data_IF_636298503889
#
_entry.id   IF_636298503889
#
_cell.length_a   1.000
_cell.length_b   1.000
_cell.length_c   1.000
_cell.angle_alpha   90.00
_cell.angle_beta   90.00
_cell.angle_gamma   90.00
#
_symmetry.space_group_name_H-M   'P 1'
#
loop_
_entity.id
_entity.type
_entity.pdbx_description
1 polymer ?
#
# COMPACT_ATOMS: atom_id res chain seq x y z
N UNK A 1 38.71 -5.33 -6.05
CA UNK A 1 37.66 -6.03 -6.90
C UNK A 1 37.39 -7.41 -5.91
N UNK A 2 36.58 -7.39 -4.69
CA UNK A 2 35.99 -8.89 -4.45
C UNK A 2 34.84 -8.87 -4.67
N UNK A 3 34.49 -10.05 -5.70
CA UNK A 3 33.27 -10.54 -6.00
C UNK A 3 32.75 -11.15 -4.22
N UNK A 4 31.74 -10.49 -3.62
CA UNK A 4 30.83 -11.31 -2.43
C UNK A 4 29.69 -11.27 -3.25
N UNK A 5 28.89 -12.26 -3.46
CA UNK A 5 27.52 -12.66 -4.03
C UNK A 5 26.49 -11.82 -3.63
N UNK A 6 25.77 -10.77 -3.81
CA UNK A 6 24.22 -9.97 -2.98
C UNK A 6 23.58 -11.20 -4.95
N UNK A 7 23.92 -12.51 -5.30
CA UNK A 7 23.34 -13.14 -6.41
C UNK A 7 21.78 -13.67 -5.76
N UNK A 8 20.90 -13.42 -6.41
CA UNK A 8 19.59 -14.28 -6.37
C UNK A 8 20.02 -15.60 -6.15
N UNK A 9 19.20 -16.30 -5.29
CA UNK A 9 19.69 -17.81 -4.80
C UNK A 9 17.94 -18.80 -5.02
N UNK A 10 18.07 -19.79 -5.12
CA UNK A 10 17.09 -20.43 -5.65
C UNK A 10 16.12 -20.10 -3.95
N UNK A 11 16.64 -20.06 -2.88
CA UNK A 11 15.92 -19.62 -1.79
C UNK A 11 15.18 -18.15 -1.45
N UNK A 12 15.93 -17.42 -2.28
CA UNK A 12 15.95 -15.83 -2.35
C UNK A 12 16.07 -15.04 -3.47
N UNK A 13 15.08 -14.74 -4.20
CA UNK A 13 15.14 -14.21 -5.27
C UNK A 13 15.76 -12.32 -5.24
N UNK A 14 15.45 -12.23 -4.33
CA UNK A 14 15.44 -10.35 -4.12
C UNK A 14 16.08 -10.16 -3.09
N UNK A 15 17.97 -10.40 -2.88
CA UNK A 15 18.19 -10.39 -1.76
C UNK A 15 18.88 -8.72 -1.40
N UNK A 16 18.61 -8.33 -0.12
CA UNK A 16 18.91 -6.92 0.00
C UNK A 16 19.37 -7.44 1.29
N UNK A 17 20.01 -5.32 1.88
CA UNK A 17 20.69 -5.52 2.99
C UNK A 17 21.68 -6.53 3.70
N UNK A 18 22.32 -7.11 2.38
CA UNK A 18 23.42 -8.30 3.16
C UNK A 18 24.71 -8.22 2.46
N UNK A 19 25.21 -6.83 1.59
CA UNK A 19 26.19 -6.49 1.04
C UNK A 19 26.57 -5.14 1.36
N UNK A 20 27.74 -4.72 1.17
CA UNK A 20 28.11 -3.48 1.36
C UNK A 20 28.06 -2.11 0.43
N UNK A 21 27.63 -2.81 -0.88
CA UNK A 21 27.47 -2.44 -2.14
C UNK A 21 25.66 -2.26 -2.41
N UNK A 22 25.25 -1.52 -3.06
CA UNK A 22 23.72 -1.23 -3.44
C UNK A 22 23.92 -2.04 -4.58
N UNK A 23 22.84 -2.72 -5.08
CA UNK A 23 22.73 -3.62 -6.21
C UNK A 23 21.33 -3.45 -6.95
N UNK A 24 21.63 -3.05 -8.41
CA UNK A 24 19.97 -3.20 -9.00
C UNK A 24 19.60 -4.83 -9.74
N UNK A 25 18.85 -5.61 -9.21
CA UNK A 25 18.21 -6.52 -9.93
C UNK A 25 17.18 -6.45 -10.62
N UNK A 26 16.88 -7.24 -11.47
CA UNK A 26 16.01 -6.95 -12.64
C UNK A 26 14.78 -7.83 -12.15
N UNK A 27 13.37 -7.51 -12.06
CA UNK A 27 12.36 -8.25 -11.52
C UNK A 27 12.63 -9.47 -12.37
N UNK A 28 11.70 -10.25 -11.68
CA UNK A 28 11.92 -11.85 -12.19
C UNK A 28 10.14 -12.61 -11.56
N UNK A 29 9.82 -11.54 -11.66
CA UNK A 29 7.67 -11.81 -11.19
C UNK A 29 7.00 -11.36 -12.56
N UNK A 30 6.15 -11.53 -12.91
CA UNK A 30 4.82 -11.27 -13.40
C UNK A 30 4.66 -9.56 -13.01
N UNK A 31 4.11 -8.42 -13.84
CA UNK A 31 3.82 -7.25 -12.73
C UNK A 31 2.20 -7.56 -13.09
N UNK A 32 1.15 -8.12 -14.33
CA UNK A 32 0.03 -8.45 -14.07
C UNK A 32 -0.11 -9.85 -14.29
N UNK A 33 -0.80 -10.90 -13.10
CA UNK A 33 -1.32 -11.56 -12.85
C UNK A 33 -2.30 -12.10 -13.91
N UNK A 34 -3.40 -11.36 -13.95
CA UNK A 34 -4.61 -11.30 -14.61
C UNK A 34 -4.78 -10.52 -16.06
N UNK A 35 -5.73 -10.79 -16.31
CA UNK A 35 -6.37 -10.31 -17.77
C UNK A 35 -7.49 -9.63 -17.53
N UNK A 36 -7.80 -8.92 -19.05
CA UNK A 36 -8.65 -8.08 -18.90
C UNK A 36 -10.06 -8.43 -18.92
N UNK A 37 -10.90 -9.79 -18.42
CA UNK A 37 -11.57 -10.44 -18.62
C UNK A 37 -12.01 -10.58 -16.94
N UNK A 38 -10.66 -10.44 -15.65
CA UNK A 38 -10.87 -11.35 -14.71
C UNK A 38 -11.32 -9.74 -13.63
N UNK A 39 -11.75 -8.72 -14.08
CA UNK A 39 -12.17 -7.50 -12.93
C UNK A 39 -12.18 -6.44 -13.70
N UNK A 40 -12.61 -5.20 -13.22
CA UNK A 40 -12.72 -4.16 -13.68
C UNK A 40 -11.85 -3.22 -14.40
N UNK A 41 -10.71 -3.70 -14.89
CA UNK A 41 -9.63 -2.88 -15.17
C UNK A 41 -9.64 -3.33 -16.83
N UNK A 42 -9.94 -2.15 -17.69
CA UNK A 42 -9.75 -2.65 -19.42
C UNK A 42 -8.60 -2.73 -19.48
N UNK A 43 -8.04 -3.36 -20.64
CA UNK A 43 -6.82 -3.72 -21.04
C UNK A 43 -5.93 -2.92 -21.62
N UNK A 44 -6.23 -1.81 -22.18
CA UNK A 44 -5.01 -0.62 -22.01
C UNK A 44 -4.71 -0.31 -20.82
N UNK A 45 -5.38 -0.19 -19.64
CA UNK A 45 -5.04 0.35 -18.03
C UNK A 45 -4.25 -1.03 -17.61
N UNK A 46 -4.16 -2.32 -17.79
CA UNK A 46 -3.45 -3.38 -17.67
C UNK A 46 -2.14 -2.99 -17.97
N UNK A 47 -2.23 -2.68 -19.45
CA UNK A 47 -0.85 -2.81 -20.66
C UNK A 47 -0.25 -1.52 -20.06
N UNK A 48 -1.21 -0.28 -19.73
CA UNK A 48 -0.47 0.64 -18.93
C UNK A 48 0.53 0.37 -17.56
N UNK A 49 -0.37 0.07 -16.56
CA UNK A 49 0.12 -0.73 -15.57
C UNK A 49 1.40 -1.68 -15.46
N UNK A 50 1.65 -2.48 -16.09
CA UNK A 50 2.56 -3.61 -16.62
C UNK A 50 3.66 -2.56 -17.00
N UNK A 51 3.36 -1.58 -17.97
CA UNK A 51 4.38 -0.61 -18.49
C UNK A 51 5.28 0.28 -17.17
N UNK A 52 4.02 0.84 -16.61
CA UNK A 52 4.42 1.73 -15.57
C UNK A 52 4.60 1.93 -14.47
N UNK A 53 4.14 0.45 -13.87
CA UNK A 53 4.00 -0.25 -12.31
C UNK A 53 2.74 0.79 -11.72
N UNK A 54 1.75 1.54 -12.07
CA UNK A 54 0.37 2.44 -11.59
C UNK A 54 -0.86 2.37 -12.61
N UNK A 55 -1.46 2.70 -11.85
CA UNK A 55 -3.04 3.40 -12.54
C UNK A 55 -3.40 4.17 -12.05
N UNK A 56 -4.48 5.49 -12.30
CA UNK A 56 -5.05 5.91 -11.29
C UNK A 56 -6.41 5.87 -11.39
N UNK A 57 -7.38 6.36 -10.83
CA UNK A 57 -8.95 6.58 -10.55
C UNK A 57 -9.27 7.76 -9.88
N UNK A 58 -9.98 8.11 -11.04
CA UNK A 58 -10.15 9.72 -10.76
C UNK A 58 -11.31 10.40 -9.86
N UNK A 59 -12.22 9.45 -9.65
CA UNK A 59 -13.07 9.31 -8.79
C UNK A 59 -14.04 7.97 -8.29
N UNK A 60 -13.08 6.99 -7.63
CA UNK A 60 -13.25 5.92 -6.66
C UNK A 60 -14.56 6.38 -5.78
N UNK A 61 -14.26 7.14 -4.83
CA UNK A 61 -15.19 7.07 -4.12
C UNK A 61 -15.97 8.99 -4.89
N UNK A 62 -17.33 9.20 -4.66
CA UNK A 62 -18.11 9.94 -4.67
C UNK A 62 -17.84 11.25 -3.54
N UNK A 63 -18.05 12.59 -3.54
CA UNK A 63 -17.91 13.77 -2.46
C UNK A 63 -18.26 13.02 -1.19
N UNK A 64 -19.33 12.41 -1.48
CA UNK A 64 -20.28 12.11 0.31
C UNK A 64 -19.95 10.93 0.67
N UNK A 65 -19.64 10.16 -0.11
CA UNK A 65 -18.59 8.84 0.57
C UNK A 65 -16.93 9.33 0.84
N UNK A 66 -16.96 10.11 0.75
CA UNK A 66 -15.55 10.76 1.23
C UNK A 66 -15.61 10.99 2.34
N UNK A 67 -16.71 12.38 2.51
CA UNK A 67 -17.05 12.89 3.65
C UNK A 67 -16.94 11.57 5.22
N UNK A 68 -17.76 10.73 4.40
CA UNK A 68 -18.36 9.69 5.36
C UNK A 68 -17.39 9.26 6.13
N UNK A 69 -15.89 8.74 4.98
CA UNK A 69 -14.72 8.29 5.44
C UNK A 69 -13.66 9.84 6.39
N UNK A 70 -14.40 11.02 5.92
CA UNK A 70 -13.94 11.84 6.70
C UNK A 70 -14.17 12.12 8.39
N UNK A 71 -15.11 11.82 8.19
CA UNK A 71 -16.47 11.25 9.45
C UNK A 71 -16.11 10.79 10.10
N UNK A 72 -15.85 9.27 9.69
CA UNK A 72 -15.20 8.02 10.79
C UNK A 72 -13.75 8.69 11.05
N UNK A 73 -12.82 9.22 10.09
CA UNK A 73 -11.22 9.48 10.83
C UNK A 73 -11.54 10.31 11.98
N UNK A 74 -12.33 11.73 11.90
CA UNK A 74 -12.41 12.79 13.26
C UNK A 74 -12.93 12.18 13.99
N UNK A 75 -13.97 10.88 14.39
CA UNK A 75 -14.39 10.42 15.22
C UNK A 75 -13.34 9.58 15.70
N UNK A 76 -12.09 8.71 15.08
CA UNK A 76 -11.44 8.09 15.27
C UNK A 76 -10.06 8.69 15.87
N UNK A 77 -9.75 9.54 15.65
CA UNK A 77 -8.75 10.57 16.14
C UNK A 77 -9.08 11.36 16.94
N UNK A 78 -10.43 10.99 17.59
CA UNK A 78 -10.86 11.74 18.89
C UNK A 78 -11.17 10.67 20.02
N UNK A 79 -11.15 9.20 19.63
CA UNK A 79 -11.71 8.42 20.39
C UNK A 79 -9.98 7.86 21.52
N UNK A 80 -10.37 8.15 22.41
CA UNK A 80 -9.18 7.88 23.59
C UNK A 80 -8.42 6.63 23.67
N UNK A 81 -9.43 5.52 23.43
CA UNK A 81 -8.79 4.39 23.33
C UNK A 81 -8.16 3.80 21.74
N UNK A 82 -8.41 4.42 21.08
CA UNK A 82 -7.52 4.66 19.77
C UNK A 82 -6.01 5.35 19.61
N UNK A 83 -5.95 6.39 20.44
CA UNK A 83 -5.21 7.44 20.73
C UNK A 83 -4.23 5.98 21.49
N UNK A 84 -4.50 5.85 22.62
CA UNK A 84 -3.81 4.63 23.59
C UNK A 84 -3.70 3.66 22.71
N UNK A 85 -3.82 3.04 21.39
CA UNK A 85 -3.63 1.74 20.64
C UNK A 85 -2.10 2.04 20.12
N UNK A 86 -1.75 0.87 20.41
CA UNK A 86 0.13 0.86 19.47
C UNK A 86 0.11 0.89 18.19
N UNK A 87 -1.33 0.75 17.47
CA UNK A 87 -1.65 0.82 15.95
C UNK A 87 -1.87 2.20 15.37
N UNK A 88 -1.53 2.99 16.52
CA UNK A 88 -1.98 4.70 16.44
C UNK A 88 -0.74 5.37 16.42
N UNK A 89 0.08 5.61 15.39
CA UNK A 89 1.11 6.45 15.42
C UNK A 89 1.17 8.26 14.98
N UNK A 90 1.29 8.96 16.54
CA UNK A 90 0.78 10.25 16.82
C UNK A 90 2.36 11.11 16.34
N UNK A 91 1.84 12.50 16.07
CA UNK A 91 3.46 12.96 15.56
C UNK A 91 3.96 13.22 16.98
N UNK A 92 5.47 13.78 16.57
CA UNK A 92 6.55 13.71 17.94
C UNK A 92 5.92 14.75 18.69
N UNK A 93 5.94 14.70 19.47
CA UNK A 93 5.44 16.21 21.20
C UNK A 93 4.48 17.06 20.77
N UNK A 94 3.19 16.07 19.92
CA UNK A 94 1.53 16.21 19.90
C UNK A 94 0.91 14.96 20.28
N UNK A 95 -0.51 15.31 20.49
CA UNK A 95 -1.43 14.00 20.41
C UNK A 95 -2.04 14.05 19.53
N UNK A 96 -1.58 14.54 18.26
CA UNK A 96 -1.89 14.75 16.67
C UNK A 96 -1.80 13.31 15.91
N UNK A 97 -2.79 12.49 15.42
CA UNK A 97 -2.47 11.45 14.71
C UNK A 97 -1.93 11.67 13.28
N UNK A 98 -0.80 10.72 13.37
CA UNK A 98 -0.30 10.79 12.08
C UNK A 98 -0.82 9.37 11.08
N UNK A 99 -0.89 8.52 11.82
CA UNK A 99 -1.25 7.37 11.22
C UNK A 99 -2.16 6.05 11.92
N UNK A 100 -3.05 5.73 11.34
CA UNK A 100 -3.75 4.67 12.18
C UNK A 100 -3.99 3.03 11.67
N UNK A 101 -3.05 2.36 11.70
CA UNK A 101 -2.79 0.92 11.28
C UNK A 101 -4.31 0.20 11.37
N UNK A 102 -4.39 -0.73 11.07
CA UNK A 102 -5.34 -1.96 10.89
C UNK A 102 -6.33 -1.37 10.66
N UNK A 103 -6.50 -0.25 9.77
CA UNK A 103 -8.14 0.40 10.39
C UNK A 103 -9.23 0.13 9.44
N UNK A 104 -8.73 -1.13 8.44
CA UNK A 104 -10.16 -2.28 8.34
C UNK A 104 -10.39 -3.32 9.61
N UNK A 105 -10.17 -3.58 10.98
CA UNK A 105 -10.15 -4.21 11.92
C UNK A 105 -10.67 -3.18 12.76
N UNK A 106 -10.44 -1.84 12.79
CA UNK A 106 -10.95 -0.97 13.64
C UNK A 106 -11.98 -0.43 13.47
N UNK A 107 -12.48 -0.40 12.37
CA UNK A 107 -13.50 0.24 11.80
C UNK A 107 -14.49 -0.23 10.82
N UNK A 108 -15.81 -0.30 10.61
CA UNK A 108 -16.87 -1.24 10.22
C UNK A 108 -16.76 -0.88 8.77
N UNK A 109 -16.98 0.99 8.82
CA UNK A 109 -16.83 1.57 7.41
C UNK A 109 -15.59 1.33 6.39
N UNK A 110 -14.36 1.29 7.14
CA UNK A 110 -13.21 0.97 6.35
C UNK A 110 -13.02 -0.92 6.06
N UNK A 111 -13.51 -1.40 7.11
CA UNK A 111 -13.74 -2.93 6.49
C UNK A 111 -15.12 -2.93 5.30
N UNK A 112 -15.44 -2.10 4.89
CA UNK A 112 -16.16 -2.00 3.46
C UNK A 112 -15.79 -1.34 2.80
N UNK A 113 -14.72 -0.60 2.87
CA UNK A 113 -14.14 -0.23 1.73
C UNK A 113 -13.19 -1.00 1.16
N UNK A 114 -12.49 -1.75 2.03
CA UNK A 114 -11.24 -3.01 2.32
C UNK A 114 -12.15 -3.78 0.77
N UNK A 115 -13.59 -4.67 1.26
CA UNK A 115 -14.46 -5.63 0.96
C UNK A 115 -15.05 -4.90 -0.71
N UNK A 116 -15.22 -3.66 -0.97
CA UNK A 116 -15.53 -2.78 -1.90
C UNK A 116 -15.48 -3.54 -3.42
N UNK A 117 -15.69 -4.18 -4.26
CA UNK A 117 -15.62 -4.42 -5.59
C UNK A 117 -14.73 -3.46 -6.58
N UNK A 118 -15.30 -2.49 -6.29
CA UNK A 118 -13.69 -1.16 -6.90
C UNK A 118 -12.87 -1.03 -6.54
N UNK A 119 -12.72 -1.66 -5.49
CA UNK A 119 -11.08 -2.02 -4.66
C UNK A 119 -10.51 -2.94 -4.76
N UNK A 120 -10.97 -4.17 -3.92
CA UNK A 120 -10.67 -5.86 -3.57
C UNK A 120 -10.54 -6.21 -5.48
N UNK A 121 -11.93 -6.05 -6.22
CA UNK A 121 -11.90 -6.56 -7.61
C UNK A 121 -10.68 -5.79 -8.43
N UNK A 122 -9.96 -4.92 -8.14
CA UNK A 122 -8.59 -4.56 -8.85
C UNK A 122 -7.50 -5.26 -8.63
N UNK A 123 -7.50 -5.47 -7.16
CA UNK A 123 -6.04 -6.08 -6.70
C UNK A 123 -6.42 -7.83 -6.95
N UNK A 124 -7.35 -8.21 -7.00
CA UNK A 124 -7.51 -9.58 -7.27
C UNK A 124 -7.07 -9.71 -8.92
N UNK A 125 -7.86 -8.49 -9.85
CA UNK A 125 -7.48 -8.64 -11.11
C UNK A 125 -6.13 -8.89 -11.60
N UNK A 126 -5.04 -7.19 -10.69
CA UNK A 126 -3.48 -7.36 -11.29
C UNK A 126 -2.67 -8.77 -10.85
N UNK A 127 -3.35 -9.09 -9.47
CA UNK A 127 -2.54 -10.34 -8.63
C UNK A 127 -3.07 -11.22 -9.85
N UNK A 128 -4.43 -11.70 -10.32
CA UNK A 128 -4.39 -13.18 -10.92
C UNK A 128 -4.72 -13.79 -9.10
N UNK A 129 -5.42 -13.77 -8.16
CA UNK A 129 -5.66 -14.49 -7.11
C UNK A 129 -6.79 -13.97 -6.65
N UNK A 130 -6.95 -14.58 -5.22
CA UNK A 130 -7.84 -14.52 -3.97
C UNK A 130 -6.39 -13.43 -3.36
N UNK A 131 -7.07 -12.16 -2.59
CA UNK A 131 -6.37 -11.56 -1.95
C UNK A 131 -6.43 -11.29 -0.30
N UNK A 132 -5.45 -10.95 0.61
CA UNK A 132 -5.69 -10.95 1.76
C UNK A 132 -5.09 -9.38 2.30
N UNK A 133 -5.24 -8.28 2.86
CA UNK A 133 -4.91 -7.28 3.57
C UNK A 133 -3.22 -7.92 4.12
N UNK A 134 -2.46 -7.02 3.72
CA UNK A 134 -0.74 -7.35 3.71
C UNK A 134 -0.41 -6.24 5.45
N UNK A 135 -1.64 -5.07 4.90
CA UNK A 135 -1.33 -3.86 5.57
C UNK A 135 -2.51 -2.65 5.27
N UNK A 136 -3.02 -2.28 6.10
CA UNK A 136 -4.17 -1.00 6.15
C UNK A 136 -3.43 -0.10 6.81
N UNK A 137 -3.78 1.34 6.41
CA UNK A 137 -3.20 2.22 7.24
C UNK A 137 -4.36 3.73 6.74
N UNK A 138 -4.89 4.96 7.86
CA UNK A 138 -4.81 6.08 6.85
C UNK A 138 -3.85 6.80 7.51
N UNK A 139 -3.64 7.91 6.93
CA UNK A 139 -2.48 8.67 6.80
C UNK A 139 -2.79 9.81 6.93
N UNK A 140 -2.70 10.58 7.82
CA UNK A 140 -2.40 12.26 8.09
C UNK A 140 -1.57 12.90 7.90
N UNK A 141 -1.23 14.05 6.71
CA UNK A 141 0.42 14.74 6.71
C UNK A 141 -0.24 16.34 7.02
N UNK A 142 -0.33 16.61 8.35
CA UNK A 142 -0.90 17.72 8.58
C UNK A 142 -0.53 19.16 7.67
N UNK A 143 -1.28 19.92 7.71
CA UNK A 143 -0.35 21.08 7.36
C UNK A 143 0.25 21.96 7.93
N UNK A 144 1.96 22.51 7.03
CA UNK A 144 2.35 23.49 7.86
C UNK A 144 3.54 22.41 8.70
N UNK A 145 3.44 21.40 9.07
CA UNK A 145 4.34 20.56 9.89
C UNK A 145 4.79 19.32 8.97
N UNK A 146 3.99 18.79 8.39
CA UNK A 146 3.94 17.52 7.27
C UNK A 146 5.00 17.58 6.77
N UNK A 147 6.27 15.82 7.19
CA UNK A 147 7.25 15.70 6.93
C UNK A 147 6.97 14.79 5.59
N UNK A 148 8.21 14.97 5.59
CA UNK A 148 8.32 13.92 3.90
C UNK A 148 8.66 12.78 4.26
N UNK A 149 8.39 11.84 3.04
CA UNK A 149 8.92 10.55 3.18
C UNK A 149 8.93 9.85 2.09
N UNK A 150 10.45 9.65 2.55
CA UNK A 150 11.99 9.48 1.63
C UNK A 150 11.62 8.35 0.04
N UNK A 151 12.61 8.83 -1.15
CA UNK A 151 11.84 7.35 -1.67
C UNK A 151 12.52 6.15 -1.12
N UNK A 152 11.61 5.05 -1.26
CA UNK A 152 11.56 3.40 -1.04
C UNK A 152 10.72 2.43 -1.71
N UNK A 153 11.11 1.84 -1.99
CA UNK A 153 9.91 0.50 -2.54
C UNK A 153 9.53 -0.31 -1.18
N UNK A 154 8.19 -0.12 -1.04
CA UNK A 154 7.56 -1.27 -0.47
C UNK A 154 7.90 -2.36 -0.15
N UNK A 155 8.14 -3.25 -1.30
CA UNK A 155 8.43 -4.13 -1.41
C UNK A 155 9.43 -4.90 -1.06
N UNK A 156 10.71 -3.93 -1.09
CA UNK A 156 12.06 -4.34 -0.54
C UNK A 156 12.01 -4.36 0.80
N UNK A 157 10.98 -3.83 1.80
CA UNK A 157 10.61 -3.81 3.45
C UNK A 157 10.21 -4.79 3.43
N UNK A 158 8.82 -5.18 2.92
CA UNK A 158 8.28 -6.58 3.20
C UNK A 158 8.81 -7.47 2.77
N UNK A 159 9.67 -7.76 2.13
CA UNK A 159 10.92 -9.14 1.86
C UNK A 159 11.79 -8.91 2.96
N UNK A 160 12.29 -7.68 3.44
CA UNK A 160 13.73 -7.74 4.35
C UNK A 160 12.85 -8.05 5.80
N UNK A 161 12.25 -7.26 6.04
CA UNK A 161 11.63 -7.48 7.29
C UNK A 161 10.26 -8.19 7.44
N UNK A 162 9.29 -8.37 6.56
CA UNK A 162 7.92 -9.05 6.65
C UNK A 162 8.55 -10.78 6.30
N UNK A 163 9.08 -11.12 5.19
CA UNK A 163 9.28 -12.30 4.72
C UNK A 163 8.58 -12.26 3.46
N UNK A 164 7.94 -11.32 2.28
CA UNK A 164 7.71 -11.53 1.38
C UNK A 164 8.15 -11.97 0.39
N UNK A 165 7.91 -13.09 -0.12
CA UNK A 165 8.89 -13.77 -1.26
C UNK A 165 8.93 -12.89 -2.50
N UNK A 166 7.48 -12.87 -3.37
CA UNK A 166 7.94 -12.32 -4.12
C UNK A 166 6.95 -11.38 -4.41
N UNK A 167 6.95 -10.24 -5.88
CA UNK A 167 6.59 -9.42 -6.01
C UNK A 167 5.34 -9.40 -6.68
N UNK A 168 4.10 -9.66 -5.60
CA UNK A 168 2.76 -10.01 -5.96
C UNK A 168 2.22 -9.72 -5.17
N UNK A 169 1.97 -8.07 -4.90
CA UNK A 169 1.23 -7.14 -3.63
C UNK A 169 0.95 -5.94 -4.75
N UNK A 170 -0.36 -5.17 -4.63
CA UNK A 170 -0.12 -3.93 -4.57
C UNK A 170 -0.94 -2.98 -3.83
N UNK A 171 -0.30 -1.69 -3.67
CA UNK A 171 -1.17 -0.55 -2.97
C UNK A 171 -1.78 -0.10 -3.36
N UNK A 172 -3.11 0.13 -3.07
CA UNK A 172 -4.06 0.94 -3.68
C UNK A 172 -3.99 2.54 -1.90
N UNK A 173 -3.83 3.87 -2.85
CA UNK A 173 -3.98 5.13 -2.14
C UNK A 173 -5.31 5.63 -2.58
N UNK A 174 -5.97 5.77 -1.50
CA UNK A 174 -7.31 6.82 -1.89
C UNK A 174 -7.26 7.97 -0.98
N UNK A 175 -7.34 9.09 -2.08
CA UNK A 175 -7.29 10.43 -1.18
C UNK A 175 -8.56 10.66 -0.53
N UNK A 176 -8.72 10.68 0.84
CA UNK A 176 -9.37 11.71 1.59
C UNK A 176 -9.67 13.53 1.28
N UNK A 177 -8.33 13.74 1.27
CA UNK A 177 -8.21 15.19 0.79
C UNK A 177 -8.09 15.72 -0.89
N UNK A 178 -7.69 16.88 -1.30
CA UNK A 178 -6.86 17.25 -2.62
C UNK A 178 -5.70 16.92 -2.27
N UNK A 179 -5.57 16.42 -3.22
CA UNK A 179 -4.14 16.45 -3.82
C UNK A 179 -3.43 17.70 -4.27
N UNK A 180 -2.67 18.68 -4.02
CA UNK A 180 -2.24 19.70 -4.81
C UNK A 180 -1.05 19.25 -5.38
N UNK A 181 -0.76 20.13 -6.67
CA UNK A 181 0.95 20.36 -6.71
C UNK A 181 2.02 20.44 -5.58
N UNK A 182 1.31 21.23 -4.60
CA UNK A 182 2.13 22.00 -3.32
C UNK A 182 1.84 21.51 -1.86
N UNK A 183 1.03 20.35 -1.59
CA UNK A 183 0.85 19.60 -0.32
C UNK A 183 1.72 18.47 -0.68
N UNK A 184 2.48 18.21 -1.03
CA UNK A 184 3.74 17.54 -0.81
C UNK A 184 2.55 15.84 -1.39
N UNK A 185 2.31 15.83 -2.03
CA UNK A 185 1.56 14.80 -3.05
C UNK A 185 2.45 13.77 -2.82
N UNK A 186 1.87 12.36 -3.46
CA UNK A 186 2.80 11.16 -3.74
C UNK A 186 3.88 11.32 -5.13
N UNK A 187 4.68 11.07 -5.41
CA UNK A 187 5.75 10.75 -6.49
C UNK A 187 5.99 9.68 -6.61
N UNK A 188 5.93 8.82 -8.09
CA UNK A 188 6.57 7.85 -8.53
C UNK A 188 7.28 8.09 -9.03
N UNK A 189 8.48 7.03 -9.87
CA UNK A 189 9.02 6.83 -11.06
C UNK A 189 8.75 6.01 -11.48
N UNK A 190 7.73 6.25 -13.05
CA UNK A 190 7.27 5.17 -13.69
C UNK A 190 7.99 4.12 -14.22
N UNK A 191 7.83 3.03 -14.09
CA UNK A 191 8.88 1.66 -14.56
C UNK A 191 9.82 1.04 -13.66
N UNK A 192 9.86 1.78 -12.56
CA UNK A 192 10.89 1.83 -11.80
C UNK A 192 10.94 0.30 -10.90
N UNK A 193 9.71 0.19 -11.24
CA UNK A 193 8.78 -1.34 -10.58
C UNK A 193 9.36 -2.71 -10.77
N UNK A 194 10.29 -2.73 -12.33
CA UNK A 194 10.93 -3.34 -13.23
C UNK A 194 12.79 -3.77 -12.55
N UNK A 195 12.75 -2.74 -11.66
CA UNK A 195 14.33 -2.91 -10.71
C UNK A 195 14.34 -2.61 -9.35
N UNK A 196 14.67 -3.71 -8.82
CA UNK A 196 14.64 -3.92 -7.46
C UNK A 196 16.33 -3.53 -7.03
N UNK A 197 15.82 -2.34 -5.99
CA UNK A 197 17.09 -2.18 -5.89
C UNK A 197 17.62 -2.88 -4.31
N UNK A 198 18.64 -3.35 -4.42
CA UNK A 198 19.02 -4.08 -3.10
C UNK A 198 20.11 -3.04 -2.10
N UNK A 199 19.04 -2.50 -0.92
CA UNK A 199 19.56 -1.91 -0.16
C UNK A 199 21.25 -2.44 1.09
N UNK A 200 21.64 -1.25 1.33
CA UNK A 200 22.70 -1.26 2.47
C UNK A 200 22.39 -1.52 3.83
N UNK A 201 23.51 -1.96 4.50
CA UNK A 201 22.63 -2.20 5.80
C UNK A 201 22.30 -3.20 6.24
N UNK A 202 22.31 -3.63 8.03
CA UNK A 202 21.90 -4.72 8.42
C UNK A 202 20.71 -3.43 9.17
N UNK A 203 19.35 -4.53 9.25
CA UNK A 203 18.36 -4.03 9.89
C UNK A 203 18.31 -4.74 10.98
N UNK A 204 18.30 -3.45 12.23
CA UNK A 204 17.99 -3.50 13.61
C UNK A 204 16.96 -3.89 13.98
N UNK A 205 17.07 -4.43 15.45
CA UNK A 205 15.67 -4.76 16.53
C UNK A 205 14.37 -3.91 16.41
N UNK A 206 13.83 -4.07 16.01
CA UNK A 206 12.21 -3.08 15.79
C UNK A 206 12.55 -1.59 15.26
N UNK A 207 13.29 -2.27 14.29
CA UNK A 207 13.75 -0.49 13.29
C UNK A 207 12.17 -0.18 12.64
N UNK A 208 10.80 -0.95 12.47
CA UNK A 208 9.84 0.11 12.11
C UNK A 208 8.82 1.02 13.40
N UNK A 209 9.38 0.99 14.23
CA UNK A 209 9.12 2.03 15.35
C UNK A 209 9.95 3.27 15.16
N UNK A 210 11.06 3.41 14.34
CA UNK A 210 11.44 4.34 13.64
C UNK A 210 11.55 4.66 11.95
N UNK A 211 11.72 3.87 11.20
CA UNK A 211 11.17 3.86 9.65
C UNK A 211 10.00 4.63 9.73
N UNK A 212 8.82 4.58 10.84
CA UNK A 212 7.22 5.33 10.35
C UNK A 212 7.31 6.80 10.36
N UNK A 213 8.62 7.23 11.10
CA UNK A 213 8.87 8.69 11.16
C UNK A 213 10.11 8.91 10.85
N UNK A 214 10.69 8.24 10.24
CA UNK A 214 11.42 8.86 8.79
C UNK A 214 12.84 7.18 8.97
N UNK A 215 12.55 7.15 7.30
CA UNK A 215 13.79 5.92 6.89
C UNK A 215 15.19 6.34 6.91
N UNK A 216 16.14 5.70 7.39
CA UNK A 216 17.25 5.55 7.10
C UNK A 216 18.02 4.14 6.42
N UNK A 217 17.17 3.20 7.44
CA UNK A 217 17.56 1.52 6.47
C UNK A 217 17.07 1.37 5.79
N UNK A 218 17.29 0.47 4.87
CA UNK A 218 16.55 -0.09 3.63
C UNK A 218 15.96 1.07 2.66
N UNK A 219 16.76 2.20 2.83
CA UNK A 219 16.65 3.12 1.96
C UNK A 219 17.53 3.41 0.81
N UNK A 220 17.14 3.06 -0.44
CA UNK A 220 17.82 3.51 -1.42
C UNK A 220 19.03 4.16 -1.83
N UNK A 221 20.32 3.71 -2.05
CA UNK A 221 21.28 5.15 -2.46
C UNK A 221 20.90 5.63 -3.61
N UNK A 222 22.00 7.51 -3.03
CA UNK A 222 21.74 8.77 -4.13
C UNK A 222 21.80 8.43 -5.47
N UNK A 223 22.98 6.71 -5.74
CA UNK A 223 23.50 6.93 -7.19
C UNK A 223 22.42 6.05 -7.83
N UNK A 224 21.59 4.58 -7.45
CA UNK A 224 20.50 4.27 -7.71
C UNK A 224 19.52 4.88 -8.07
N UNK A 225 19.02 5.84 -7.15
CA UNK A 225 17.90 6.57 -7.21
C UNK A 225 18.12 7.93 -8.22
N UNK A 226 19.13 7.97 -8.98
CA UNK A 226 19.10 8.75 -10.05
C UNK A 226 19.65 8.29 -11.35
N UNK A 227 19.72 6.99 -11.08
CA UNK A 227 19.92 5.99 -12.29
C UNK A 227 18.28 5.68 -12.79
N UNK A 228 17.69 5.56 -11.83
CA UNK A 228 16.31 5.36 -11.99
C UNK A 228 15.63 6.63 -12.07
N UNK A 229 15.49 7.62 -11.59
CA UNK A 229 14.66 9.28 -12.09
C UNK A 229 15.52 9.24 -13.76
N UNK A 230 16.83 9.60 -13.87
CA UNK A 230 16.86 9.29 -15.53
C UNK A 230 16.55 8.74 -16.30
N UNK A 231 15.96 7.80 -16.43
CA UNK A 231 15.72 6.75 -17.11
C UNK A 231 14.30 6.62 -17.28
N UNK A 232 13.66 7.17 -16.04
CA UNK A 232 12.01 6.91 -15.84
C UNK A 232 11.27 8.02 -15.57
N UNK A 233 11.98 9.25 -15.12
CA UNK A 233 11.09 10.34 -14.89
C UNK A 233 10.79 10.24 -13.57
N UNK A 234 10.10 11.45 -12.88
CA UNK A 234 8.78 11.47 -11.98
C UNK A 234 7.73 11.77 -12.05
N UNK A 235 6.81 11.15 -11.24
CA UNK A 235 5.13 11.87 -11.68
C UNK A 235 5.03 11.69 -10.46
N UNK A 236 4.28 13.35 -10.54
CA UNK A 236 3.33 13.80 -9.25
C UNK A 236 1.95 13.52 -9.74
N UNK A 237 1.56 12.69 -8.77
CA UNK A 237 -0.04 12.68 -8.66
C UNK A 237 -0.91 13.53 -7.97
N UNK A 238 -1.69 14.16 -8.77
CA UNK A 238 -2.91 15.26 -8.32
C UNK A 238 -4.32 15.24 -8.22
N UNK A 239 -5.10 15.28 -8.07
CA UNK A 239 -6.80 14.48 -7.92
C UNK A 239 -7.55 15.30 -6.34
N UNK A 240 -8.66 15.61 -7.37
CA UNK A 240 -9.65 15.72 -6.17
C UNK A 240 -9.87 14.55 -5.36
N UNK A 241 -10.27 14.87 -3.95
CA UNK A 241 -10.86 13.99 -2.95
C UNK A 241 -11.82 12.84 -3.23
N UNK A 242 -11.58 11.38 -3.04
CA UNK A 242 -12.00 10.34 -3.86
C UNK A 242 -11.73 9.53 -4.86
N UNK A 243 -10.44 10.36 -5.45
CA UNK A 243 -9.25 10.01 -6.57
C UNK A 243 -8.41 8.72 -6.22
N UNK A 244 -7.94 7.70 -6.85
CA UNK A 244 -7.10 6.28 -6.10
C UNK A 244 -5.80 6.30 -7.03
N UNK A 245 -4.78 5.98 -6.44
CA UNK A 245 -3.01 5.68 -7.03
C UNK A 245 -3.34 4.04 -6.35
N UNK A 246 -3.55 3.04 -7.77
CA UNK A 246 -2.97 1.58 -8.10
C UNK A 246 -1.57 1.58 -7.99
N UNK A 247 -0.73 1.16 -7.06
CA UNK A 247 0.73 0.72 -7.84
C UNK A 247 1.28 -0.48 -7.57
N UNK A 248 2.37 -1.03 -8.29
CA UNK A 248 2.91 -1.69 -7.84
C UNK A 248 3.96 -2.13 -6.49
N UNK A 249 3.72 -3.23 -5.91
CA UNK A 249 4.47 -3.11 -4.41
C UNK A 249 6.06 -2.97 -4.71
N UNK A 250 6.72 -2.79 -5.85
CA UNK A 250 8.38 -2.37 -6.14
C UNK A 250 8.29 -0.94 -6.64
N UNK A 251 7.08 -0.67 -6.57
CA UNK A 251 7.41 0.90 -7.11
C UNK A 251 8.43 2.09 -6.29
N UNK A 252 9.00 2.58 -7.07
CA UNK A 252 10.28 3.80 -6.46
C UNK A 252 8.97 4.92 -6.00
N UNK A 253 9.22 4.89 -5.00
CA UNK A 253 7.84 6.16 -4.39
C UNK A 253 8.23 7.14 -3.28
N UNK A 254 8.01 8.46 -3.39
CA UNK A 254 8.00 9.01 -2.37
C UNK A 254 7.01 9.95 -2.18
N UNK A 255 7.42 11.06 -1.27
CA UNK A 255 6.88 12.58 -1.46
C UNK A 255 7.63 13.67 -0.47
N UNK A 256 7.64 14.84 -0.77
CA UNK A 256 7.77 15.97 0.23
C UNK A 256 6.97 16.39 1.00
N UNK A 257 7.99 16.94 1.79
CA UNK A 257 7.25 17.77 3.07
C UNK A 257 6.26 18.47 2.55
N UNK A 258 5.22 18.98 3.61
CA UNK A 258 3.99 20.30 3.44
C UNK A 258 3.99 21.34 4.19
N UNK A 259 4.51 22.13 3.54
CA UNK A 259 4.23 23.57 4.32
C UNK A 259 3.08 24.36 4.17
N UNK A 260 2.12 23.95 3.54
CA UNK A 260 1.24 24.69 3.17
C UNK A 260 -0.10 24.54 4.26
N UNK A 261 -0.72 25.57 3.98
CA UNK A 261 -2.55 24.94 4.75
C UNK A 261 -3.23 24.05 4.68
N UNK A 262 -3.09 23.13 3.39
CA UNK A 262 -4.04 22.62 2.81
C UNK A 262 -3.29 21.10 3.29
N UNK A 263 -3.77 20.04 4.30
CA UNK A 263 -3.74 19.18 4.94
C UNK A 263 -3.59 17.80 3.54
N UNK A 264 -3.17 16.73 3.80
CA UNK A 264 -3.42 15.32 3.26
C UNK A 264 -3.53 14.53 3.54
N UNK A 265 -4.88 13.98 3.02
CA UNK A 265 -4.91 12.50 4.20
C UNK A 265 -5.21 11.66 2.84
N UNK A 266 -4.96 9.93 3.26
CA UNK A 266 -5.58 9.06 2.67
C UNK A 266 -5.14 7.87 3.40
N UNK A 267 -6.46 6.95 2.61
CA UNK A 267 -6.47 5.24 3.02
C UNK A 267 -5.74 4.84 2.18
N UNK A 268 -5.08 3.61 2.71
CA UNK A 268 -4.08 3.39 1.93
C UNK A 268 -4.07 1.96 2.49
N UNK A 269 -4.12 0.54 1.76
CA UNK A 269 -4.77 -0.45 1.14
C UNK A 269 -3.21 -1.43 0.65
N UNK A 270 -2.65 -2.85 1.31
CA UNK A 270 -2.02 -2.95 0.53
C UNK A 270 -3.15 -4.39 0.58
N UNK A 271 -2.86 -4.82 -0.74
CA UNK A 271 -3.34 -6.38 -0.95
C UNK A 271 -2.02 -6.98 -1.06
N UNK A 272 -1.95 -8.45 -0.49
CA UNK A 272 -1.37 -9.51 -1.10
C UNK A 272 -1.86 -10.44 -1.95
N UNK A 273 -1.11 -11.23 -2.39
CA UNK A 273 -1.95 -12.54 -3.15
C UNK A 273 -2.03 -14.03 -1.98
N UNK A 274 -3.21 -14.59 -2.13
CA UNK A 274 -2.89 -15.73 -1.15
C UNK A 274 -1.77 -16.83 -1.42
N UNK A 275 -1.41 -16.58 -2.93
CA UNK A 275 -0.08 -17.44 -3.22
C UNK A 275 1.41 -16.90 -2.45
N UNK A 276 1.43 -16.16 -1.97
CA UNK A 276 2.62 -14.91 -1.67
C UNK A 276 2.77 -14.63 0.00
N UNK A 277 2.20 -15.54 0.34
CA UNK A 277 2.00 -15.42 1.82
C UNK A 277 3.46 -15.46 2.56
N UNK A 278 3.86 -14.05 3.29
CA UNK A 278 4.75 -13.87 4.12
C UNK A 278 5.44 -15.49 4.79
N UNK A 279 6.87 -15.50 4.51
CA UNK A 279 7.87 -16.35 5.44
C UNK A 279 8.42 -15.51 6.16
N UNK A 280 9.61 -16.20 6.83
CA UNK A 280 10.15 -15.76 8.12
C UNK A 280 11.05 -14.57 6.94
N UNK A 281 11.54 -13.13 8.11
CA UNK A 281 12.14 -11.91 7.20
C UNK A 281 13.53 -12.59 6.35
N UNK A 282 13.55 -12.09 5.30
CA UNK A 282 14.98 -12.64 4.76
C UNK A 282 15.85 -11.72 5.35
N UNK A 283 15.83 -10.73 5.74
CA UNK A 283 17.14 -9.89 6.47
C UNK A 283 16.91 -9.11 7.62
N UNK A 284 15.77 -9.42 8.76
CA UNK A 284 15.55 -9.21 9.68
C UNK A 284 15.38 -10.33 10.81
N UNK A 285 15.76 -10.10 11.66
CA UNK A 285 15.81 -11.18 12.78
C UNK A 285 14.45 -11.87 13.56
N UNK A 286 13.79 -11.22 13.43
CA UNK A 286 11.81 -11.57 13.43
C UNK A 286 11.34 -11.11 12.71
N UNK A 287 10.04 -11.49 12.41
CA UNK A 287 8.92 -10.82 11.79
C UNK A 287 8.53 -9.02 12.65
N UNK A 288 8.03 -8.70 12.30
CA UNK A 288 7.27 -6.99 12.35
C UNK A 288 6.00 -7.45 13.20
N UNK A 289 5.57 -6.57 14.01
CA UNK A 289 4.06 -6.71 14.31
C UNK A 289 2.77 -6.92 13.39
N UNK A 290 1.83 -7.77 13.59
CA UNK A 290 0.97 -8.05 12.63
C UNK A 290 0.21 -6.61 12.46
N UNK A 291 0.10 -5.89 13.02
CA UNK A 291 -0.54 -4.67 12.49
C UNK A 291 0.24 -3.97 11.60
N UNK A 292 1.62 -4.23 11.19
CA UNK A 292 2.12 -3.71 10.14
C UNK A 292 2.76 -4.93 9.05
N UNK A 293 2.99 -6.10 9.60
CA UNK A 293 3.21 -7.05 8.37
C UNK A 293 2.15 -8.34 9.05
N UNK A 294 0.71 -8.51 8.13
CA UNK A 294 0.03 -9.36 8.63
C UNK A 294 0.20 -10.87 8.39
N UNK A 295 0.16 -11.41 9.54
CA UNK A 295 0.20 -13.00 9.73
C UNK A 295 -0.75 -13.84 9.37
N UNK A 296 -2.11 -12.79 9.37
CA UNK A 296 -3.31 -13.50 8.82
C UNK A 296 -3.62 -13.40 7.46
N UNK A 297 -3.56 -14.36 6.60
CA UNK A 297 -3.68 -14.75 5.07
C UNK A 297 -5.22 -14.95 4.82
N UNK A 298 -6.39 -14.99 5.80
CA UNK A 298 -7.52 -15.33 5.07
C UNK A 298 -8.25 -14.16 4.10
N UNK A 299 -8.79 -14.82 3.04
CA UNK A 299 -8.99 -14.08 1.75
C UNK A 299 -9.46 -13.17 2.15
N UNK A 300 -10.13 -11.73 1.22
CA UNK A 300 -10.81 -10.65 1.62
C UNK A 300 -12.34 -10.95 1.35
N UNK A 301 -13.15 -11.01 2.01
CA UNK A 301 -14.47 -11.53 1.99
C UNK A 301 -15.14 -13.07 2.19
N UNK A 302 -13.99 -13.45 2.67
CA UNK A 302 -14.11 -15.50 2.79
C UNK A 302 -15.08 -15.98 4.16
N UNK A 303 -15.46 -14.54 4.76
CA UNK A 303 -16.52 -14.79 5.54
C UNK A 303 -18.05 -14.27 5.54
N UNK A 304 -18.39 -14.04 4.32
CA UNK A 304 -20.06 -13.21 3.92
C UNK A 304 -20.77 -14.55 3.24
N UNK A 305 -20.23 -15.85 3.38
CA UNK A 305 -20.86 -16.88 2.17
C UNK A 305 -21.78 -17.72 3.19
N UNK A 306 -22.54 -17.42 3.71
CA UNK A 306 -23.54 -18.11 4.96
C UNK A 306 -24.80 -17.27 5.09
N UNK A 307 -25.66 -16.82 4.30
CA UNK A 307 -26.51 -15.77 4.97
C UNK A 307 -27.77 -15.68 3.87
N UNK A 308 -28.52 -17.00 3.70
CA UNK A 308 -29.53 -16.78 3.90
C UNK A 308 -30.45 -16.55 2.09
N UNK A 309 -30.38 -17.07 1.17
CA UNK A 309 -31.37 -17.39 -0.13
C UNK A 309 -32.58 -18.18 0.22
N UNK A 310 -33.40 -17.24 1.15
CA UNK A 310 -34.62 -17.88 1.54
C UNK A 310 -35.96 -16.59 1.97
N UNK A 311 -36.27 -15.66 1.71
CA UNK A 311 -37.37 -15.34 1.79
C UNK A 311 -37.61 -13.60 1.06
N UNK A 312 -38.35 -13.72 0.02
CA UNK A 312 -39.00 -12.55 -0.32
C UNK A 312 -40.47 -13.09 0.06
N UNK A 313 -41.68 -12.59 0.48
CA UNK A 313 -42.98 -12.75 0.48
C UNK A 313 -43.17 -12.54 -0.82
N UNK A 314 -44.20 -13.11 -1.76
CA UNK A 314 -44.93 -13.24 -3.12
C UNK A 314 -45.87 -12.28 -2.09
N UNK A 315 -45.98 -10.75 -2.51
CA UNK A 315 -46.81 -10.05 -2.78
C UNK A 315 -47.71 -10.48 -4.24
N UNK A 316 -48.92 -11.25 -4.10
CA UNK A 316 -49.97 -11.27 -5.16
C UNK A 316 -51.66 -11.69 -4.96
N UNK A 317 -51.96 -10.01 -4.74
CA UNK A 317 -53.03 -10.16 -4.34
C UNK A 317 -54.19 -10.36 -5.41
N UNK A 318 -55.54 -11.19 -5.25
CA UNK A 318 -56.78 -10.74 -6.45
C UNK A 318 -56.89 -11.16 -7.34
N UNK A 319 -57.55 -12.28 -7.73
CA UNK A 319 -58.92 -12.01 -8.97
C UNK A 319 -59.24 -13.34 -8.34
N UNK A 320 -60.26 -13.99 -8.23
CA UNK A 320 -62.20 -13.80 -8.91
C UNK A 320 -62.75 -14.71 -9.16
N UNK A 321 -63.31 -14.96 -8.54
CA UNK A 321 -64.60 -15.96 -8.77
C UNK A 321 -65.27 -16.81 -7.97
#
# INVERSE_FOLDING_TARGET
>A
MSIIESHPTIDDAYPTRKASEAALLYRQDPVVYGGPGDGPIDAATLDSFDANGFLTVDRLLAPDEVEDYRAELRRLSADPRVLADERTVTERGSDEVRSIFEIHKISELFAGLVRDPRVVGRARQILGSEVYVHQSRVNYKPGFSGKDFYWHSDFETWHAEDGMPRMRAVSISIALTENFVHNGGLMIMPGSHKTFVACVGETPDDHYKESLRGQEIGTPDPNSLSILAEKHGIELFTGAAGSATMFDCNCMHGSNGNITPFPRSNVFIVFNSVENTCVEPFSAPAPRPEFIGARDFTPVGAGAATGDERARPSSNGVAGG
#
